data_IF_402375101984
#
_entry.id   IF_402375101984
#
_cell.length_a   1.000
_cell.length_b   1.000
_cell.length_c   1.000
_cell.angle_alpha   90.00
_cell.angle_beta   90.00
_cell.angle_gamma   90.00
#
_symmetry.space_group_name_H-M   'P 1'
#
loop_
_entity.id
_entity.type
_entity.pdbx_description
1 polymer ?
#
# COMPACT_ATOMS: atom_id res chain seq x y z
N UNK A 1 -4.48 26.13 11.19
CA UNK A 1 -4.29 24.65 10.86
C UNK A 1 -5.59 24.32 10.36
N UNK A 2 -6.93 25.15 10.57
CA UNK A 2 -8.40 24.02 10.39
C UNK A 2 -8.57 24.63 8.81
N UNK A 3 -8.44 26.13 8.40
CA UNK A 3 -8.77 26.41 7.69
C UNK A 3 -8.04 26.18 5.91
N UNK A 4 -9.09 25.84 5.08
CA UNK A 4 -8.08 25.18 3.72
C UNK A 4 -8.16 26.80 2.73
N UNK A 5 -7.48 26.50 2.63
CA UNK A 5 -6.35 27.73 1.70
C UNK A 5 -5.31 27.49 0.92
N UNK A 6 -5.89 27.63 -0.32
CA UNK A 6 -5.36 27.27 -1.18
C UNK A 6 -4.03 28.71 -1.91
N UNK A 7 -2.82 28.25 -1.06
CA UNK A 7 -2.01 29.37 -1.40
C UNK A 7 -0.19 28.38 -1.29
N UNK A 8 -0.47 27.72 -2.41
CA UNK A 8 0.49 26.91 -2.94
C UNK A 8 1.14 25.98 -2.32
N UNK A 9 1.09 25.81 -0.60
CA UNK A 9 1.11 24.93 0.35
C UNK A 9 -0.66 25.07 1.41
N UNK A 10 -1.16 23.89 1.39
CA UNK A 10 -2.08 23.99 2.24
C UNK A 10 -2.22 23.12 3.67
N UNK A 11 -2.10 23.84 4.48
CA UNK A 11 -2.04 23.14 6.29
C UNK A 11 -2.78 21.64 6.17
N UNK A 12 -4.05 21.78 6.00
CA UNK A 12 -5.50 21.18 6.18
C UNK A 12 -4.97 19.91 5.85
N UNK A 13 -4.59 20.05 4.34
CA UNK A 13 -4.21 18.42 3.78
C UNK A 13 -2.89 17.62 4.01
N UNK A 14 -2.07 18.72 4.35
CA UNK A 14 -0.68 18.46 5.02
C UNK A 14 -1.48 17.56 6.23
N UNK A 15 -1.64 17.83 7.61
CA UNK A 15 -2.05 17.33 8.41
C UNK A 15 -3.06 15.92 8.14
N UNK A 16 -3.40 15.95 7.44
CA UNK A 16 -4.52 14.91 6.95
C UNK A 16 -3.63 13.49 6.51
N UNK A 17 -2.37 13.78 5.68
CA UNK A 17 -1.88 12.87 4.62
C UNK A 17 -0.75 12.35 5.96
N UNK A 18 -0.30 13.16 6.76
CA UNK A 18 0.61 13.08 8.00
C UNK A 18 0.27 12.31 8.65
N UNK A 19 -1.03 12.24 9.29
CA UNK A 19 -1.57 11.38 10.03
C UNK A 19 -2.03 9.97 9.33
N UNK A 20 -2.34 10.10 7.91
CA UNK A 20 -2.41 9.03 7.14
C UNK A 20 -1.05 7.74 7.24
N UNK A 21 0.12 8.71 6.97
CA UNK A 21 1.01 8.44 7.04
C UNK A 21 1.66 7.55 8.47
N UNK A 22 1.42 8.49 9.54
CA UNK A 22 1.69 8.05 10.63
C UNK A 22 0.79 6.53 11.01
N UNK A 23 -0.20 6.30 10.63
CA UNK A 23 -0.90 5.22 11.01
C UNK A 23 -0.77 4.14 10.54
N UNK A 24 -0.41 4.71 8.66
CA UNK A 24 0.70 3.30 7.74
C UNK A 24 2.27 2.93 8.23
N UNK A 25 2.87 4.12 8.82
CA UNK A 25 3.67 4.00 9.55
C UNK A 25 4.02 2.65 10.80
N UNK A 26 2.97 3.13 12.00
CA UNK A 26 2.80 2.76 13.27
C UNK A 26 2.71 0.93 12.99
N UNK A 27 1.96 0.83 11.95
CA UNK A 27 1.16 -0.71 11.91
C UNK A 27 2.26 -1.45 11.16
N UNK A 28 3.00 -0.76 10.55
CA UNK A 28 3.88 -1.36 9.60
C UNK A 28 4.86 -1.86 10.27
N UNK A 29 5.28 -1.87 11.69
CA UNK A 29 5.94 -2.14 12.88
C UNK A 29 5.96 -3.96 12.69
N UNK A 30 7.11 -4.48 12.75
CA UNK A 30 7.72 -6.09 13.03
C UNK A 30 6.68 -6.71 13.55
N UNK A 31 6.38 -6.26 14.97
CA UNK A 31 5.39 -6.93 16.36
C UNK A 31 3.93 -6.67 15.58
N UNK A 32 3.77 -5.26 14.55
CA UNK A 32 2.16 -5.40 14.82
C UNK A 32 1.73 -6.06 13.81
N UNK A 33 2.75 -5.89 12.31
CA UNK A 33 2.61 -6.34 10.92
C UNK A 33 2.89 -8.31 11.33
N UNK A 34 3.50 -8.92 11.66
CA UNK A 34 3.74 -10.48 12.40
C UNK A 34 2.11 -10.90 12.64
N UNK A 35 1.98 -10.37 14.20
CA UNK A 35 0.94 -10.65 14.82
C UNK A 35 -0.74 -9.99 14.28
N UNK A 36 -0.91 -9.07 13.19
CA UNK A 36 -2.04 -8.31 13.32
C UNK A 36 -1.85 -7.82 11.80
N UNK A 37 -1.72 -9.23 10.90
CA UNK A 37 -2.11 -8.81 9.46
C UNK A 37 -2.70 -8.02 9.06
N UNK A 38 -4.13 -8.51 9.21
CA UNK A 38 -5.59 -7.39 8.85
C UNK A 38 -5.20 -6.06 8.64
N UNK A 39 -5.10 -5.92 10.06
CA UNK A 39 -4.57 -4.91 10.37
C UNK A 39 -3.59 -3.26 9.80
N UNK A 40 -2.05 -4.05 9.95
CA UNK A 40 -0.93 -3.30 8.90
C UNK A 40 -1.87 -3.54 7.26
N UNK A 41 -2.54 -4.38 6.93
CA UNK A 41 -2.81 -4.40 5.52
C UNK A 41 -3.93 -3.99 4.90
N UNK A 42 -5.03 -3.75 5.90
CA UNK A 42 -5.77 -2.58 5.99
C UNK A 42 -5.27 -1.43 5.89
N UNK A 43 -4.48 -0.66 7.37
CA UNK A 43 -4.36 0.23 7.33
C UNK A 43 -3.21 0.91 6.29
N UNK A 44 -2.15 0.11 5.41
CA UNK A 44 -1.67 0.45 4.28
C UNK A 44 -2.18 1.12 2.79
N UNK A 45 -3.51 0.57 3.32
CA UNK A 45 -4.39 0.90 1.88
C UNK A 45 -4.41 2.50 1.98
N UNK A 46 -4.37 2.73 3.20
CA UNK A 46 -4.37 4.51 3.78
C UNK A 46 -3.54 5.17 2.86
N UNK A 47 -2.63 4.68 1.50
CA UNK A 47 -1.87 5.29 0.52
C UNK A 47 -2.37 6.25 -0.25
N UNK A 48 -3.28 5.62 -0.90
CA UNK A 48 -4.25 6.75 -1.31
C UNK A 48 -5.06 7.56 -1.22
N UNK A 49 -5.58 8.00 0.49
CA UNK A 49 -5.53 8.99 1.06
C UNK A 49 -4.43 9.67 0.87
N UNK A 50 -3.42 9.12 1.83
CA UNK A 50 -1.92 10.02 1.62
C UNK A 50 -1.88 10.57 0.29
N UNK A 51 -1.44 9.65 -0.87
CA UNK A 51 -0.95 10.50 -2.27
C UNK A 51 -2.00 12.00 -2.09
N UNK A 52 -3.73 11.50 -2.28
CA UNK A 52 -4.31 12.44 -2.36
C UNK A 52 -4.44 13.82 -1.79
N UNK A 53 -4.17 13.63 -0.57
CA UNK A 53 -3.98 14.92 0.62
C UNK A 53 -2.27 15.68 0.32
N UNK A 54 -1.38 14.63 -0.37
CA UNK A 54 -0.28 15.09 -0.28
C UNK A 54 -0.20 15.80 -1.85
N UNK A 55 -0.94 15.28 -2.98
CA UNK A 55 -1.37 16.22 -4.11
C UNK A 55 -1.70 17.62 -3.48
N UNK A 56 -3.10 17.65 -2.44
CA UNK A 56 -3.73 18.63 -1.76
C UNK A 56 -2.73 19.47 -1.42
N UNK A 57 -1.42 19.14 -0.85
CA UNK A 57 -0.57 19.74 0.53
C UNK A 57 0.59 20.19 -0.10
N UNK A 58 1.18 20.10 -1.59
CA UNK A 58 2.47 20.69 -1.99
C UNK A 58 2.22 21.56 -3.49
N UNK A 59 1.01 21.55 -3.83
CA UNK A 59 0.65 22.09 -5.03
C UNK A 59 1.67 21.46 -6.35
N UNK A 60 1.18 21.66 -7.82
CA UNK A 60 1.45 21.18 -8.95
C UNK A 60 3.00 21.04 -8.89
N UNK A 61 4.14 21.53 -8.97
CA UNK A 61 5.07 21.51 -9.18
C UNK A 61 5.93 20.30 -8.34
N UNK A 62 5.75 20.60 -6.72
CA UNK A 62 6.44 19.61 -6.25
C UNK A 62 5.53 18.09 -6.69
N UNK A 63 4.24 18.18 -6.53
CA UNK A 63 3.81 17.06 -7.21
C UNK A 63 4.30 15.90 -8.60
N UNK A 64 4.46 17.02 -8.94
CA UNK A 64 4.97 16.15 -10.12
C UNK A 64 6.51 15.63 -10.30
N UNK A 65 6.98 16.16 -9.42
CA UNK A 65 8.70 15.32 -9.12
C UNK A 65 8.24 14.07 -8.46
N UNK A 66 7.27 13.53 -7.73
CA UNK A 66 6.51 12.41 -7.44
C UNK A 66 5.69 11.78 -8.44
N UNK A 67 4.86 12.60 -9.09
CA UNK A 67 4.32 11.74 -10.26
C UNK A 67 4.35 10.61 -11.64
N UNK A 68 6.16 10.88 -11.94
CA UNK A 68 6.43 9.74 -12.84
C UNK A 68 6.43 8.14 -11.92
N UNK A 69 7.05 8.43 -10.38
CA UNK A 69 6.88 7.25 -9.56
C UNK A 69 5.56 6.81 -9.40
N UNK A 70 4.51 7.63 -9.03
CA UNK A 70 3.25 7.36 -8.72
C UNK A 70 2.24 6.33 -9.63
N UNK A 71 2.81 7.28 -11.38
CA UNK A 71 2.47 6.35 -11.93
C UNK A 71 2.74 5.18 -12.70
N UNK A 72 4.29 5.33 -12.29
CA UNK A 72 4.74 3.71 -12.69
C UNK A 72 4.35 2.68 -11.39
N UNK A 73 4.26 2.91 -10.53
CA UNK A 73 3.42 2.53 -9.22
C UNK A 73 2.12 1.66 -9.41
N UNK A 74 1.44 2.55 -10.41
CA UNK A 74 -0.24 2.46 -10.79
C UNK A 74 -0.49 1.22 -11.65
N UNK A 75 0.55 1.51 -12.69
CA UNK A 75 0.71 0.84 -14.22
C UNK A 75 1.29 -0.63 -13.32
N UNK A 76 2.22 -0.78 -12.75
CA UNK A 76 2.54 -2.07 -12.40
C UNK A 76 1.80 -2.52 -11.57
N UNK A 77 0.58 -2.30 -10.73
CA UNK A 77 -0.48 -2.28 -10.33
C UNK A 77 -1.41 -2.81 -11.05
N UNK A 78 -1.81 -2.73 -11.75
CA UNK A 78 -2.62 -2.58 -13.08
C UNK A 78 -2.18 -4.05 -13.37
N UNK A 79 -1.38 -3.94 -13.91
CA UNK A 79 -0.46 -5.03 -14.96
C UNK A 79 -0.58 -6.63 -13.75
N UNK A 80 -0.08 -6.52 -12.42
CA UNK A 80 -0.80 -7.56 -11.78
C UNK A 80 -1.98 -7.66 -11.45
N UNK A 81 -2.83 -7.17 -11.47
CA UNK A 81 -4.40 -7.54 -11.36
C UNK A 81 -4.95 -8.24 -12.88
N UNK A 82 -4.51 -7.69 -13.90
CA UNK A 82 -4.34 -8.33 -14.98
C UNK A 82 -4.09 -9.54 -14.82
N UNK A 83 -2.65 -9.91 -14.52
CA UNK A 83 -1.90 -11.25 -14.78
C UNK A 83 -2.70 -12.09 -13.66
N UNK A 84 -2.87 -11.97 -12.34
CA UNK A 84 -3.31 -12.41 -11.21
C UNK A 84 -4.37 -12.93 -11.28
N UNK A 85 -4.91 -13.73 -12.47
CA UNK A 85 -5.82 -14.02 -12.27
C UNK A 85 -6.23 -15.69 -12.19
N UNK A 86 -5.09 -16.39 -12.40
CA UNK A 86 -5.17 -17.78 -12.60
C UNK A 86 -4.84 -18.19 -10.74
N UNK A 87 -6.01 -18.72 -10.47
CA UNK A 87 -6.46 -19.81 -9.10
C UNK A 87 -5.76 -21.04 -9.66
N UNK A 88 -5.05 -21.92 -8.55
CA UNK A 88 -4.57 -23.10 -8.71
C UNK A 88 -4.86 -23.69 -7.62
N UNK A 89 -5.39 -25.30 -7.16
CA UNK A 89 -5.75 -25.86 -6.18
C UNK A 89 -4.61 -26.26 -5.94
N UNK A 90 -4.53 -26.29 -4.25
CA UNK A 90 -3.83 -26.87 -3.19
C UNK A 90 -3.98 -28.31 -3.10
N UNK A 91 -2.98 -29.48 -4.07
CA UNK A 91 -3.21 -30.73 -3.88
C UNK A 91 -2.38 -31.18 -2.39
N UNK A 92 -1.19 -30.63 -1.87
CA UNK A 92 -0.53 -31.16 -0.81
C UNK A 92 -0.08 -29.88 -0.20
N UNK A 93 -0.40 -30.50 1.62
CA UNK A 93 0.73 -29.35 1.99
C UNK A 93 1.26 -30.59 3.13
N UNK A 94 2.67 -30.15 2.78
CA UNK A 94 3.65 -31.01 4.07
C UNK A 94 4.34 -30.09 4.83
N UNK A 95 4.33 -30.36 6.09
CA UNK A 95 5.78 -29.95 6.71
C UNK A 95 6.78 -30.61 7.16
N UNK A 96 7.91 -29.90 7.08
CA UNK A 96 9.62 -30.58 7.08
C UNK A 96 9.91 -30.18 8.41
N UNK A 97 10.66 -31.30 9.16
CA UNK A 97 11.37 -31.44 10.59
C UNK A 97 12.10 -29.75 10.72
N UNK A 98 12.70 -29.49 9.86
CA UNK A 98 13.25 -27.95 9.33
C UNK A 98 12.65 -26.80 9.24
N UNK A 99 11.25 -26.91 9.61
CA UNK A 99 10.46 -25.86 9.66
C UNK A 99 9.74 -25.07 8.42
N UNK A 100 10.64 -25.94 7.51
CA UNK A 100 9.75 -25.83 5.75
C UNK A 100 8.92 -26.79 5.46
N UNK A 101 7.66 -25.85 4.63
CA UNK A 101 6.32 -25.64 4.19
C UNK A 101 6.23 -26.21 2.43
N UNK A 102 6.52 -27.54 2.50
CA UNK A 102 6.51 -28.29 0.80
C UNK A 102 4.66 -28.01 0.62
N UNK A 103 4.20 -27.36 -0.40
CA UNK A 103 2.83 -27.35 -1.23
C UNK A 103 3.31 -27.52 -2.42
N UNK A 104 2.14 -28.80 -2.81
CA UNK A 104 1.91 -29.16 -4.31
C UNK A 104 0.67 -28.23 -4.99
N UNK A 105 0.83 -27.95 -5.99
CA UNK A 105 -0.34 -26.90 -6.66
C UNK A 105 -0.59 -27.47 -7.68
N UNK A 106 -1.63 -27.57 -8.34
CA UNK A 106 -2.39 -28.00 -9.14
C UNK A 106 -1.82 -26.85 -11.03
N UNK A 107 -1.19 -28.00 -11.85
CA UNK A 107 -0.74 -26.85 -13.05
C UNK A 107 -1.95 -26.30 -13.53
N UNK A 108 -1.90 -24.97 -13.63
CA UNK A 108 -2.99 -24.02 -14.31
C UNK A 108 -3.52 -24.48 -15.51
N UNK A 109 -4.92 -24.86 -16.45
CA UNK A 109 -5.28 -24.89 -17.29
C UNK A 109 -4.34 -23.86 -18.60
#
# INVERSE_FOLDING_TARGET
LIEWRDIGVANLPGVISLLAGLLMWVTSFSPVRKNFFELFFYTHQLYVVFIIFLALHVGDFIFYMAGGAIFLFVLDRFLRFCQSRATVDVLSAKCLPCGTVELTLSKPQ
#
